data_IF_050718262230
#
_entry.id   IF_050718262230
#
_cell.length_a   1.000
_cell.length_b   1.000
_cell.length_c   1.000
_cell.angle_alpha   90.00
_cell.angle_beta   90.00
_cell.angle_gamma   90.00
#
_symmetry.space_group_name_H-M   'P 1'
#
loop_
_entity.id
_entity.type
_entity.pdbx_description
1 polymer ?
#
# COMPACT_ATOMS: atom_id res chain seq x y z
N UNK A 1 13.51 28.94 -15.10
CA UNK A 1 13.57 28.61 -13.55
C UNK A 1 14.11 26.71 -13.63
N UNK A 2 15.45 27.14 -13.66
CA UNK A 2 15.84 25.57 -12.90
C UNK A 2 15.35 24.68 -11.76
N UNK A 3 15.08 23.33 -11.76
CA UNK A 3 16.27 22.80 -11.31
C UNK A 3 15.64 21.10 -11.44
N UNK A 4 16.79 20.53 -12.75
CA UNK A 4 16.55 18.83 -12.53
C UNK A 4 17.69 18.77 -11.29
N UNK A 5 17.45 17.52 -10.62
CA UNK A 5 18.63 16.85 -9.48
C UNK A 5 18.29 15.53 -9.82
N UNK A 6 19.84 14.79 -10.33
CA UNK A 6 19.30 13.17 -10.32
C UNK A 6 19.53 12.29 -8.79
N UNK A 7 18.91 11.55 -8.37
CA UNK A 7 19.28 10.71 -7.48
C UNK A 7 19.61 9.54 -8.35
N UNK A 8 20.77 9.26 -8.43
CA UNK A 8 21.76 8.00 -8.71
C UNK A 8 22.53 7.32 -7.26
N UNK A 9 22.01 6.58 -6.51
CA UNK A 9 22.73 6.44 -5.93
C UNK A 9 23.34 4.75 -5.84
N UNK A 10 24.19 4.04 -6.43
CA UNK A 10 24.99 2.91 -6.13
C UNK A 10 25.20 2.78 -5.31
N UNK A 11 24.98 1.81 -4.25
CA UNK A 11 25.67 1.10 -3.12
C UNK A 11 25.57 -0.14 -3.15
N UNK A 12 26.77 -0.35 -3.55
CA UNK A 12 28.01 -2.24 -3.30
C UNK A 12 29.08 -2.37 -1.83
N UNK A 13 28.14 -2.76 -1.22
CA UNK A 13 29.20 -3.22 -0.31
C UNK A 13 28.53 -4.66 0.66
N UNK A 14 29.31 -5.96 0.67
CA UNK A 14 28.90 -6.99 1.36
C UNK A 14 29.51 -6.66 2.41
N UNK A 15 28.16 -7.43 3.81
CA UNK A 15 28.77 -7.25 4.98
C UNK A 15 28.01 -8.39 5.77
N UNK A 16 28.13 -9.32 6.12
CA UNK A 16 27.41 -10.36 6.93
C UNK A 16 27.37 -10.24 8.21
N UNK A 17 26.14 -10.35 8.79
CA UNK A 17 25.55 -10.03 10.19
C UNK A 17 24.56 -11.33 9.93
N UNK A 18 25.41 -12.28 11.28
CA UNK A 18 24.35 -13.62 11.35
C UNK A 18 24.06 -12.98 12.75
N UNK A 19 22.79 -12.94 12.73
CA UNK A 19 21.85 -12.40 14.12
C UNK A 19 20.55 -13.81 14.55
N UNK A 20 20.94 -14.45 15.25
CA UNK A 20 20.24 -15.47 15.89
C UNK A 20 18.92 -14.31 16.48
N UNK A 21 18.09 -15.32 16.17
CA UNK A 21 16.38 -13.56 17.24
C UNK A 21 15.34 -14.75 16.65
N UNK A 22 14.74 -15.17 18.22
CA UNK A 22 13.64 -16.11 17.88
C UNK A 22 12.46 -15.29 18.38
N UNK A 23 11.65 -15.49 17.52
CA UNK A 23 9.89 -15.45 17.50
C UNK A 23 9.61 -14.03 16.89
N UNK A 24 9.27 -14.30 15.50
CA UNK A 24 7.32 -13.66 15.46
C UNK A 24 7.34 -13.88 14.09
N UNK A 25 6.35 -15.12 14.07
CA UNK A 25 5.69 -15.48 12.54
C UNK A 25 4.56 -14.39 12.31
N UNK A 26 5.27 -13.27 11.76
CA UNK A 26 4.34 -12.79 10.84
C UNK A 26 4.43 -13.48 9.43
N UNK A 27 2.94 -14.11 9.78
CA UNK A 27 2.61 -14.66 8.32
C UNK A 27 2.33 -13.67 6.93
N UNK A 28 2.85 -13.37 6.63
CA UNK A 28 1.93 -12.84 5.10
C UNK A 28 1.34 -13.79 4.91
N UNK A 29 -0.01 -13.17 4.82
CA UNK A 29 -0.91 -13.52 4.60
C UNK A 29 -1.16 -12.85 2.76
N UNK A 30 -0.52 -14.20 2.18
CA UNK A 30 -1.03 -14.29 0.47
C UNK A 30 -1.92 -14.71 -0.08
N UNK A 31 -2.62 -13.80 0.05
CA UNK A 31 -4.13 -13.73 -0.85
C UNK A 31 -4.49 -14.06 -1.82
N UNK A 32 -4.44 -15.31 -1.85
CA UNK A 32 -4.89 -15.63 -3.68
C UNK A 32 -4.41 -14.79 -5.02
N UNK A 33 -3.61 -15.80 -5.59
CA UNK A 33 -2.61 -15.49 -7.04
C UNK A 33 -4.15 -15.19 -8.35
N UNK A 34 -4.01 -14.02 -8.46
CA UNK A 34 -4.56 -13.64 -9.89
C UNK A 34 -3.20 -13.17 -10.88
N UNK A 35 -2.40 -14.01 -11.49
CA UNK A 35 -0.99 -14.40 -11.63
C UNK A 35 -0.65 -13.41 -11.72
N UNK A 36 -0.36 -12.08 -11.57
CA UNK A 36 0.39 -11.25 -11.84
C UNK A 36 0.25 -10.02 -10.49
N UNK A 37 -0.99 -9.93 -9.82
CA UNK A 37 -0.82 -8.81 -9.31
C UNK A 37 -0.59 -9.06 -7.29
N UNK A 38 0.09 -8.04 -6.87
CA UNK A 38 1.26 -8.25 -5.85
C UNK A 38 0.21 -6.98 -5.02
N UNK A 39 -0.49 -7.83 -3.75
CA UNK A 39 -0.79 -7.21 -2.96
C UNK A 39 -0.03 -7.05 -1.71
N UNK A 40 0.27 -5.94 -1.37
CA UNK A 40 0.93 -5.65 0.08
C UNK A 40 0.42 -4.74 1.14
N UNK A 41 0.19 -5.01 2.17
CA UNK A 41 -0.96 -4.48 3.77
C UNK A 41 0.17 -4.24 4.66
N UNK A 42 0.09 -2.94 5.28
CA UNK A 42 1.47 -2.82 6.02
C UNK A 42 0.24 -1.86 7.04
N UNK A 43 0.68 -2.10 8.55
CA UNK A 43 -0.13 -1.64 9.80
C UNK A 43 1.08 -0.41 9.84
N UNK A 44 0.08 0.36 9.74
CA UNK A 44 0.80 2.13 10.00
C UNK A 44 -0.50 2.71 11.30
N UNK A 45 -0.08 2.48 12.58
CA UNK A 45 -0.70 3.31 13.50
C UNK A 45 -2.20 2.13 13.73
N UNK A 46 -3.00 2.92 14.17
CA UNK A 46 -4.12 2.82 14.28
C UNK A 46 -5.12 2.03 12.68
N UNK A 47 -4.52 2.24 11.96
CA UNK A 47 -4.41 2.68 10.24
C UNK A 47 -3.78 1.26 9.62
N UNK A 48 -4.00 1.53 8.17
CA UNK A 48 -3.20 0.57 6.90
C UNK A 48 -2.86 1.26 6.07
N UNK A 49 -1.55 0.71 5.27
CA UNK A 49 -1.34 1.14 4.36
C UNK A 49 -1.92 -0.21 3.47
N UNK A 50 -2.12 0.02 1.96
CA UNK A 50 -2.02 -1.32 0.98
C UNK A 50 -1.60 -0.70 -0.40
N UNK A 51 -0.41 -1.52 -1.16
CA UNK A 51 -0.11 -1.40 -2.45
C UNK A 51 -0.41 -2.39 -3.15
N UNK A 52 -0.96 -2.31 -4.18
CA UNK A 52 -1.19 -3.28 -5.38
C UNK A 52 -0.21 -2.91 -6.49
N UNK A 53 0.37 -4.12 -7.02
CA UNK A 53 1.27 -3.62 -8.21
C UNK A 53 0.56 -4.88 -9.19
N UNK A 54 0.52 -4.19 -10.41
CA UNK A 54 0.61 -5.28 -11.49
C UNK A 54 0.68 -4.70 -13.02
N UNK A 55 2.04 -5.28 -13.52
CA UNK A 55 3.49 -4.44 -14.44
C UNK A 55 3.33 -3.22 -14.19
N UNK A 56 3.17 -2.01 -14.90
CA UNK A 56 3.25 -0.43 -14.68
C UNK A 56 2.19 -0.08 -14.31
N UNK A 57 1.08 -0.81 -13.67
CA UNK A 57 0.31 -0.02 -12.61
C UNK A 57 0.31 -0.32 -11.13
N UNK A 58 0.06 0.54 -10.32
CA UNK A 58 0.13 0.58 -9.43
C UNK A 58 -1.27 1.65 -8.51
N UNK A 59 -1.62 0.78 -7.48
CA UNK A 59 -2.94 1.26 -6.91
C UNK A 59 -2.53 1.64 -5.45
N UNK A 60 -2.58 2.08 -4.36
CA UNK A 60 -2.33 2.73 -3.40
C UNK A 60 -3.36 3.30 -2.54
N UNK A 61 -3.73 2.41 -1.35
CA UNK A 61 -4.28 3.23 -0.39
C UNK A 61 -3.54 3.41 1.00
N UNK A 62 -4.21 4.36 1.61
CA UNK A 62 -3.89 4.79 3.24
C UNK A 62 -5.23 5.00 3.80
N UNK A 63 -5.22 4.33 4.95
CA UNK A 63 -6.04 4.88 6.16
C UNK A 63 -5.00 5.43 7.10
N UNK A 64 -5.38 6.73 7.23
CA UNK A 64 -4.63 7.13 8.72
C UNK A 64 -5.79 6.97 9.58
N UNK A 65 -5.42 6.35 10.55
CA UNK A 65 -6.68 7.01 11.82
C UNK A 65 -5.99 7.52 13.00
N UNK A 66 -6.81 8.69 13.59
CA UNK A 66 -6.15 8.87 14.59
C UNK A 66 -7.65 8.97 15.98
N UNK A 67 -7.01 9.75 16.87
CA UNK A 67 -8.34 9.77 18.21
C UNK A 67 -9.66 10.64 17.31
N UNK A 68 -9.34 11.59 16.75
CA UNK A 68 -10.34 12.65 16.29
C UNK A 68 -10.81 12.77 15.23
N UNK A 69 -10.17 11.97 14.17
CA UNK A 69 -10.93 11.63 12.43
C UNK A 69 -10.29 10.63 11.88
N UNK A 70 -10.86 10.37 10.61
CA UNK A 70 -9.88 9.36 9.69
C UNK A 70 -9.85 9.85 8.68
N UNK A 71 -8.88 9.50 8.05
CA UNK A 71 -8.55 10.10 6.60
C UNK A 71 -7.81 8.72 5.47
N UNK A 72 -8.94 8.74 4.55
CA UNK A 72 -8.44 7.65 3.37
C UNK A 72 -7.68 8.55 2.62
N UNK A 73 -6.54 7.80 1.69
CA UNK A 73 -6.18 8.14 0.54
C UNK A 73 -6.28 7.02 -0.35
N UNK A 74 -6.49 7.45 -1.67
CA UNK A 74 -6.50 6.36 -2.86
C UNK A 74 -5.78 7.09 -4.12
N UNK A 75 -4.92 5.72 -4.27
CA UNK A 75 -4.21 6.49 -5.79
C UNK A 75 -4.40 5.61 -7.08
N UNK A 76 -4.17 5.93 -7.85
CA UNK A 76 -3.77 4.87 -9.03
C UNK A 76 -3.15 5.62 -10.09
N UNK A 77 -2.11 4.93 -10.29
CA UNK A 77 -0.70 5.47 -10.92
C UNK A 77 -0.32 3.71 -12.15
N UNK A 78 0.05 4.99 -13.79
CA UNK A 78 0.06 4.05 -14.49
C UNK A 78 1.02 4.57 -15.05
N UNK A 79 2.41 3.71 -15.64
CA UNK A 79 4.00 4.30 -16.06
C UNK A 79 4.39 5.71 -15.81
N UNK A 80 4.49 6.06 -13.76
CA UNK A 80 4.75 6.92 -13.38
C UNK A 80 3.89 8.26 -13.24
N UNK A 81 2.77 8.35 -14.35
CA UNK A 81 1.63 9.20 -14.22
C UNK A 81 0.15 8.81 -13.50
N UNK A 82 0.04 9.83 -12.26
CA UNK A 82 -1.33 9.68 -11.83
C UNK A 82 -2.05 9.59 -12.29
N UNK A 83 -3.05 8.99 -12.51
CA UNK A 83 -4.38 8.09 -13.09
C UNK A 83 -5.40 8.86 -12.03
N UNK A 84 -5.83 8.79 -10.94
CA UNK A 84 -6.56 8.68 -9.77
C UNK A 84 -5.36 9.33 -8.46
N UNK A 85 -6.03 10.49 -7.56
CA UNK A 85 -5.40 11.18 -6.37
C UNK A 85 -6.84 11.21 -5.89
N UNK A 86 -7.27 10.74 -4.96
CA UNK A 86 -8.40 11.05 -4.13
C UNK A 86 -8.35 10.93 -2.54
N UNK A 87 -8.98 11.56 -1.76
CA UNK A 87 -8.78 11.99 -0.33
C UNK A 87 -9.93 12.25 0.08
N UNK A 88 -10.60 11.33 1.22
CA UNK A 88 -11.67 11.37 2.03
C UNK A 88 -11.39 11.93 3.19
N UNK A 89 -12.24 12.59 4.14
CA UNK A 89 -11.97 12.90 5.62
C UNK A 89 -12.91 12.63 6.55
N UNK A 90 -12.88 11.63 7.56
CA UNK A 90 -14.57 11.50 8.03
C UNK A 90 -14.14 11.92 9.54
N UNK A 91 -15.83 12.58 10.12
CA UNK A 91 -15.25 13.66 11.29
C UNK A 91 -15.11 12.87 12.51
N UNK A 92 -14.54 11.41 12.40
CA UNK A 92 -14.76 10.25 13.84
C UNK A 92 -13.36 9.40 13.25
N UNK A 93 -13.24 9.19 14.01
CA UNK A 93 -12.40 7.56 14.07
C UNK A 93 -12.84 6.52 13.45
N UNK A 94 -12.28 5.88 12.70
CA UNK A 94 -12.87 4.60 12.02
C UNK A 94 -12.45 3.40 12.72
N UNK A 95 -13.03 2.82 13.01
CA UNK A 95 -13.48 1.13 14.11
C UNK A 95 -11.83 0.59 12.94
N UNK A 96 -11.02 -0.79 13.57
CA UNK A 96 -10.39 -1.79 12.83
C UNK A 96 -11.41 -2.56 12.33
N UNK A 97 -12.37 -2.61 12.39
CA UNK A 97 -13.55 -3.66 11.65
C UNK A 97 -13.73 -2.69 9.97
N UNK A 98 -14.18 -1.27 10.33
CA UNK A 98 -14.33 -0.78 9.16
C UNK A 98 -13.13 -0.39 8.36
N UNK A 99 -11.62 -0.14 8.89
CA UNK A 99 -10.26 -0.10 8.25
C UNK A 99 -10.56 -1.29 7.68
N UNK A 100 -10.55 -2.46 8.33
CA UNK A 100 -10.73 -3.91 7.78
C UNK A 100 -11.51 -3.99 6.31
N UNK A 101 -12.94 -3.54 6.79
CA UNK A 101 -13.82 -3.59 5.25
C UNK A 101 -13.60 -2.86 4.37
N UNK A 102 -13.07 -1.18 4.87
CA UNK A 102 -12.87 -0.10 3.35
C UNK A 102 -11.28 -1.12 2.44
N UNK A 103 -10.47 -2.07 3.10
CA UNK A 103 -9.72 -2.71 2.95
C UNK A 103 -9.73 -3.46 1.50
N UNK A 104 -10.44 -4.22 2.50
CA UNK A 104 -11.32 -5.69 1.02
C UNK A 104 -12.20 -4.93 0.22
N UNK A 105 -13.13 -4.21 0.65
CA UNK A 105 -13.71 -3.90 -0.74
C UNK A 105 -12.65 -3.00 -1.91
N UNK A 106 -11.73 -2.35 -1.32
CA UNK A 106 -10.54 -1.63 -2.25
C UNK A 106 -9.98 -2.66 -2.49
N UNK A 107 -9.02 -3.55 -2.02
CA UNK A 107 -8.86 -4.86 -2.66
C UNK A 107 -9.84 -5.70 -3.82
N UNK A 108 -10.68 -6.05 -3.47
CA UNK A 108 -11.45 -6.65 -4.12
C UNK A 108 -12.06 -5.49 -5.79
N UNK A 109 -12.13 -4.21 -5.81
CA UNK A 109 -12.36 -3.72 -6.86
C UNK A 109 -11.51 -3.60 -7.27
N UNK A 110 -10.08 -3.58 -7.25
CA UNK A 110 -8.68 -3.46 -7.96
C UNK A 110 -8.55 -4.86 -8.55
N UNK A 111 -9.22 -5.75 -7.88
CA UNK A 111 -8.95 -7.45 -8.71
C UNK A 111 -9.71 -7.36 -9.75
N UNK A 112 -11.22 -6.89 -9.53
CA UNK A 112 -12.71 -6.61 -10.37
C UNK A 112 -11.80 -5.70 -11.81
N UNK A 113 -11.30 -4.71 -11.44
CA UNK A 113 -10.67 -3.86 -12.49
C UNK A 113 -9.51 -4.33 -13.30
N UNK A 114 -8.44 -5.09 -13.03
CA UNK A 114 -7.45 -6.11 -13.18
C UNK A 114 -7.47 -6.45 -14.08
N UNK A 115 -8.82 -7.55 -13.85
CA UNK A 115 -9.28 -8.88 -14.17
C UNK A 115 -9.59 -8.15 -15.58
N UNK A 116 -10.37 -7.41 -15.89
CA UNK A 116 -11.64 -6.36 -17.00
C UNK A 116 -10.03 -6.14 -18.23
N UNK A 117 -8.76 -6.73 -18.79
CA UNK A 117 -7.96 -6.40 -19.82
C UNK A 117 -8.53 -7.63 -20.98
#
# INVERSE_FOLDING_TARGET
MSRLSPFTRRIGTLLGIAILGMGLLASPSTLGASDDLYIEITKKGLGKEVVITQGAREWFMLIEVTPENSVVLRQEKEHGRYLVDESETHDRPMTTGEVDAAITDYVNSVKARATKK
#
